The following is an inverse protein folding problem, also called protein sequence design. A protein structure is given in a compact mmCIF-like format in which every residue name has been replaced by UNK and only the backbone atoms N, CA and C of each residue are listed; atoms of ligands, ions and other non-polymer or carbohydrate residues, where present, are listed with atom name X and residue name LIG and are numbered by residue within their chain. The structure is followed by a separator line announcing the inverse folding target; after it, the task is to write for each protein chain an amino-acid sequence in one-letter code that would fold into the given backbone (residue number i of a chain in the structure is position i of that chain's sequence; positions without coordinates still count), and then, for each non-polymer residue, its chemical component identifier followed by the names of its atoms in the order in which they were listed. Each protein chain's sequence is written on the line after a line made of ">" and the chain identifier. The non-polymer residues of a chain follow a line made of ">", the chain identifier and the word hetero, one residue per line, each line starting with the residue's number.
data_IF_998069747821
#
_entry.id   IF_998069747821
#
_cell.length_a   1.000
_cell.length_b   1.000
_cell.length_c   1.000
_cell.angle_alpha   90.00
_cell.angle_beta   90.00
_cell.angle_gamma   90.00
#
_symmetry.space_group_name_H-M   'P 1'
#
loop_
_entity.id
_entity.type
_entity.pdbx_description
1 polymer ?
#
# COMPACT_ATOMS: atom_id res chain seq x y z
N UNK A 1 2.90 5.22 -8.86
CA UNK A 1 1.62 3.66 -7.33
C UNK A 1 2.91 3.51 -6.77
N UNK A 2 2.84 3.54 -5.11
CA UNK A 2 3.72 3.34 -4.71
C UNK A 2 2.66 1.86 -3.62
N UNK A 3 3.15 0.80 -3.14
CA UNK A 3 2.68 -0.37 -2.82
C UNK A 3 3.77 -1.24 -2.23
N UNK A 4 3.03 -2.35 -1.69
CA UNK A 4 4.21 -3.91 -1.81
C UNK A 4 3.58 -5.14 -3.17
N UNK A 5 4.33 -6.01 -2.78
CA UNK A 5 4.14 -7.06 -3.62
C UNK A 5 4.56 -8.74 -3.08
N UNK A 6 3.86 -9.27 -2.72
CA UNK A 6 4.21 -10.66 -2.27
C UNK A 6 6.03 -11.04 -3.03
N UNK A 7 6.70 -11.58 -1.90
CA UNK A 7 7.98 -11.60 -2.58
C UNK A 7 7.32 -13.15 -3.65
N UNK A 8 8.54 -12.86 -4.95
CA UNK A 8 8.17 -13.07 -6.04
C UNK A 8 7.08 -13.30 -7.19
N UNK A 9 6.02 -12.44 -6.66
CA UNK A 9 4.90 -11.80 -7.76
C UNK A 9 5.44 -11.28 -8.67
N UNK A 10 5.96 -10.20 -8.14
CA UNK A 10 6.67 -9.29 -9.67
C UNK A 10 6.88 -9.92 -11.04
N UNK A 11 7.05 -11.28 -10.68
CA UNK A 11 7.88 -11.73 -12.15
C UNK A 11 6.93 -12.14 -12.93
N UNK A 12 5.47 -12.40 -12.25
CA UNK A 12 4.04 -13.27 -12.88
C UNK A 12 3.11 -11.94 -13.88
N UNK A 13 3.79 -11.05 -14.11
CA UNK A 13 2.82 -9.52 -14.51
C UNK A 13 2.84 -9.75 -16.21
N UNK A 14 2.70 -10.51 -16.87
CA UNK A 14 2.75 -10.21 -18.11
C UNK A 14 1.85 -9.61 -18.75
N UNK A 15 0.78 -9.53 -18.85
CA UNK A 15 -0.62 -9.17 -19.38
C UNK A 15 -1.51 -8.45 -18.49
N UNK A 16 -1.44 -8.50 -16.93
CA UNK A 16 -2.44 -7.63 -16.30
C UNK A 16 -1.79 -6.85 -15.32
N UNK A 17 -2.22 -5.50 -15.43
CA UNK A 17 -1.67 -4.63 -14.38
C UNK A 17 -1.72 -5.52 -12.93
N UNK A 18 -0.12 -4.96 -12.32
CA UNK A 18 -0.02 -5.26 -11.27
C UNK A 18 -1.36 -5.42 -10.08
N UNK A 19 -2.35 -4.44 -10.22
CA UNK A 19 -2.81 -3.74 -9.09
C UNK A 19 -4.12 -4.93 -9.04
N UNK A 20 -4.55 -5.51 -10.07
CA UNK A 20 -5.70 -6.14 -10.59
C UNK A 20 -4.84 -7.99 -10.39
N UNK A 21 -3.96 -8.20 -9.38
CA UNK A 21 -3.55 -9.33 -8.81
C UNK A 21 -3.66 -9.54 -7.67
N UNK A 22 -4.76 -10.46 -7.36
CA UNK A 22 -5.91 -10.72 -6.10
C UNK A 22 -4.70 -11.20 -4.77
N UNK A 23 -4.67 -10.71 -3.54
CA UNK A 23 -4.21 -11.75 -2.38
C UNK A 23 -2.00 -11.27 -2.51
N UNK A 24 -1.55 -10.38 -3.10
CA UNK A 24 -0.31 -10.52 -3.61
C UNK A 24 -0.07 -9.24 -3.66
N UNK A 25 -0.72 -8.09 -4.00
CA UNK A 25 -0.26 -6.97 -4.32
C UNK A 25 -0.95 -5.54 -3.54
N UNK A 26 -0.68 -4.96 -2.98
CA UNK A 26 -1.61 -3.54 -2.82
C UNK A 26 -0.65 -2.22 -2.87
N UNK A 27 -1.49 -1.35 -3.42
CA UNK A 27 -0.74 -0.42 -3.78
C UNK A 27 -1.77 1.00 -3.50
N UNK A 28 -0.87 1.72 -3.19
CA UNK A 28 -1.80 3.51 -3.04
C UNK A 28 -1.68 4.45 -4.25
N UNK A 29 -2.82 5.27 -4.95
CA UNK A 29 -2.62 5.27 -6.25
C UNK A 29 -2.62 6.82 -5.67
N UNK A 30 -1.95 8.08 -6.65
CA UNK A 30 -1.76 9.40 -6.84
C UNK A 30 -3.39 9.37 -6.58
N UNK A 31 -4.24 9.24 -7.04
CA UNK A 31 -5.58 9.80 -6.20
C UNK A 31 -6.24 9.72 -4.97
N UNK A 32 -5.63 9.07 -4.25
CA UNK A 32 -5.56 8.70 -2.97
C UNK A 32 -6.28 7.60 -2.55
N UNK A 33 -6.22 6.69 -3.15
CA UNK A 33 -7.73 5.35 -3.16
C UNK A 33 -6.24 4.09 -3.12
N UNK A 34 -6.41 3.28 -2.44
CA UNK A 34 -5.74 2.04 -2.17
C UNK A 34 -6.69 0.84 -3.47
N UNK A 35 -6.06 -0.10 -3.70
CA UNK A 35 -6.52 -0.70 -5.04
C UNK A 35 -5.70 -2.35 -4.80
N UNK A 36 -6.11 -3.21 -4.81
CA UNK A 36 -5.73 -4.80 -4.35
C UNK A 36 -6.61 -5.84 -3.69
N UNK A 37 -5.97 -6.74 -3.53
CA UNK A 37 -6.86 -8.44 -3.15
C UNK A 37 -6.62 -8.17 -1.66
N UNK A 38 -5.19 -7.24 -1.32
CA UNK A 38 -5.02 -6.96 0.14
C UNK A 38 -4.95 -6.11 0.73
N UNK A 39 -4.99 -4.84 -0.14
CA UNK A 39 -5.26 -3.65 0.30
C UNK A 39 -7.16 -3.46 0.79
N UNK A 40 -7.56 -4.21 -0.46
CA UNK A 40 -9.29 -3.80 -0.92
C UNK A 40 -8.99 -2.29 -1.76
N UNK A 41 -10.39 -1.84 -2.31
CA UNK A 41 -10.60 -0.60 -3.25
C UNK A 41 -11.26 0.57 -2.29
N UNK A 42 -10.73 1.54 -2.41
CA UNK A 42 -11.49 2.71 -1.71
C UNK A 42 -10.39 3.76 -1.56
N UNK A 43 -11.51 4.76 -0.96
CA UNK A 43 -10.59 5.70 -0.40
C UNK A 43 -9.50 6.07 1.15
N UNK A 44 -8.52 6.28 0.99
CA UNK A 44 -7.59 6.12 2.08
C UNK A 44 -7.01 7.18 1.93
N UNK A 45 -6.47 8.06 1.48
CA UNK A 45 -5.55 9.15 2.06
C UNK A 45 -5.65 10.42 0.21
N UNK A 46 -4.84 11.48 1.10
CA UNK A 46 -4.94 12.41 -0.23
C UNK A 46 -4.27 11.83 -1.34
N UNK A 47 -4.82 12.33 -2.14
CA UNK A 47 -3.87 12.31 -3.85
C UNK A 47 -2.45 12.70 -3.80
N UNK A 48 -1.71 12.44 -3.82
CA UNK A 48 -0.32 13.18 -4.71
C UNK A 48 -0.05 13.01 -6.16
N UNK A 49 0.73 14.14 -6.20
CA UNK A 49 1.40 14.06 -7.43
C UNK A 49 3.42 14.26 -7.78
N UNK A 50 3.56 14.46 -8.40
CA UNK A 50 5.11 14.06 -8.57
C UNK A 50 6.40 14.47 -7.85
N UNK A 51 7.29 14.68 -6.99
CA UNK A 51 7.23 15.28 -6.03
C UNK A 51 6.99 14.65 -4.87
N UNK A 52 6.33 14.11 -4.71
CA UNK A 52 5.71 13.19 -3.29
C UNK A 52 6.23 12.72 -2.83
N UNK A 53 7.03 12.73 -1.42
CA UNK A 53 7.42 11.24 -0.85
C UNK A 53 6.37 10.54 -0.03
N UNK A 54 6.09 9.35 -0.72
CA UNK A 54 5.16 8.26 0.00
C UNK A 54 6.33 7.45 1.15
N UNK A 55 5.97 7.09 2.22
CA UNK A 55 6.18 6.04 3.11
C UNK A 55 5.30 5.53 2.94
N UNK A 56 5.63 3.81 3.42
CA UNK A 56 5.49 2.65 3.69
C UNK A 56 5.66 2.12 4.82
N UNK A 57 4.97 2.20 6.20
CA UNK A 57 4.85 0.66 7.39
C UNK A 57 4.28 -0.11 7.53
N UNK A 58 5.26 -1.26 7.38
CA UNK A 58 4.37 -2.48 7.76
C UNK A 58 4.83 -3.52 8.72
N UNK A 59 3.22 -3.57 9.27
CA UNK A 59 3.35 -4.15 10.75
C UNK A 59 2.77 -6.05 10.27
N UNK A 60 3.86 -6.95 10.54
CA UNK A 60 3.88 -8.46 9.89
C UNK A 60 3.07 -8.92 11.41
N UNK A 61 3.33 -8.10 12.25
CA UNK A 61 2.81 -8.90 13.48
C UNK A 61 1.26 -8.55 13.75
N UNK A 62 0.73 -7.73 13.00
CA UNK A 62 -0.56 -7.21 13.02
C UNK A 62 -1.24 -7.49 11.61
N UNK A 63 -0.25 -7.95 10.46
CA UNK A 63 -0.68 -8.03 9.08
C UNK A 63 -0.89 -6.31 8.96
N UNK A 64 -0.82 -5.33 9.15
CA UNK A 64 -0.76 -4.30 8.57
C UNK A 64 0.00 -3.37 7.80
N UNK A 65 -0.73 -2.51 7.00
CA UNK A 65 0.18 -2.12 6.03
C UNK A 65 -0.98 0.11 6.21
N UNK A 66 0.06 1.02 6.49
CA UNK A 66 0.01 2.24 6.39
C UNK A 66 1.14 3.23 5.40
N UNK A 67 0.37 3.72 4.70
CA UNK A 67 1.10 4.68 3.84
C UNK A 67 1.19 6.28 4.64
N UNK A 68 2.35 7.05 4.37
CA UNK A 68 2.76 8.07 4.74
C UNK A 68 2.53 9.59 3.51
N UNK A 69 2.35 10.46 3.01
CA UNK A 69 2.63 11.29 2.17
C UNK A 69 3.15 12.63 2.77
N UNK A 70 4.31 13.10 3.00
CA UNK A 70 5.38 14.00 2.77
C UNK A 70 5.53 14.06 4.24
N UNK A 71 5.62 13.07 4.86
CA UNK A 71 5.61 12.70 6.26
C UNK A 71 4.58 12.69 7.48
N UNK A 72 3.36 13.13 6.22
CA UNK A 72 1.96 12.36 7.07
C UNK A 72 1.65 11.73 7.25
N UNK A 73 0.86 10.64 7.86
CA UNK A 73 0.34 9.34 7.87
C UNK A 73 -0.87 9.67 7.56
N UNK A 74 -1.31 8.54 6.52
CA UNK A 74 -2.81 8.91 6.20
C UNK A 74 -3.75 7.97 6.83
N UNK A 75 -5.02 8.58 6.64
CA UNK A 75 -5.91 7.86 6.93
C UNK A 75 -6.21 8.13 8.40
N UNK A 76 -5.81 9.80 8.70
CA UNK A 76 -5.58 9.82 10.19
C UNK A 76 -4.58 8.61 11.17
N UNK A 77 -4.12 8.55 10.41
CA UNK A 77 -3.03 7.59 11.47
C UNK A 77 -1.75 7.88 11.84
N UNK A 78 -1.53 7.52 13.58
CA UNK A 78 -0.34 8.63 14.02
C UNK A 78 1.10 7.51 13.73
N UNK A 79 2.28 8.22 13.96
CA UNK A 79 3.59 7.13 14.70
C UNK A 79 3.18 6.76 15.76
N UNK A 80 2.67 7.48 16.74
CA UNK A 80 2.17 6.34 17.71
C UNK A 80 1.28 5.48 17.84
N UNK A 81 0.26 5.06 17.04
CA UNK A 81 -0.76 4.39 16.51
C UNK A 81 -0.20 3.15 15.98
N UNK A 82 1.08 3.59 15.04
CA UNK A 82 1.69 3.00 14.49
C UNK A 82 2.59 2.00 14.86
N UNK A 83 3.44 2.56 15.92
CA UNK A 83 4.88 1.86 17.13
C UNK A 83 3.83 1.03 17.72
N UNK A 84 2.34 1.35 18.06
CA UNK A 84 1.62 0.76 19.11
C UNK A 84 1.16 -0.55 19.00
N UNK A 85 1.01 -0.98 17.23
CA UNK A 85 0.43 -1.95 16.86
C UNK A 85 -1.04 -1.37 16.62
N UNK A 86 -1.78 -0.35 16.88
CA UNK A 86 -2.85 0.26 16.88
C UNK A 86 -3.17 0.12 15.28
N UNK A 87 -4.10 -1.05 14.87
CA UNK A 87 -4.37 -0.98 13.43
C UNK A 87 -5.63 -0.25 12.92
N UNK A 88 -6.37 0.55 13.59
CA UNK A 88 -7.36 0.90 13.44
C UNK A 88 -7.80 1.64 11.78
N UNK A 89 -6.27 2.96 11.93
CA UNK A 89 -6.46 3.46 11.10
C UNK A 89 -5.40 2.99 9.44
N UNK A 90 -5.21 1.76 9.73
CA UNK A 90 -4.34 0.96 8.54
C UNK A 90 -5.12 0.28 7.03
N UNK A 91 -4.43 0.99 6.09
CA UNK A 91 -5.03 1.07 4.97
C UNK A 91 -5.73 -1.04 4.92
N UNK A 92 -4.49 -1.66 5.45
CA UNK A 92 -5.51 -2.84 5.50
C UNK A 92 -4.35 -3.55 6.91
N UNK A 93 -5.39 -4.89 6.93
CA UNK A 93 -5.00 -5.23 8.60
C UNK A 93 -5.11 -6.70 8.04
N UNK A 94 -5.16 -7.22 6.99
CA UNK A 94 -5.24 -8.65 6.33
C UNK A 94 -4.03 -9.33 5.73
N UNK A 95 -3.01 -8.59 5.79
CA UNK A 95 -1.74 -9.17 5.12
C UNK A 95 -1.22 -10.39 5.82
N UNK A 96 -0.75 -11.58 5.15
CA UNK A 96 -0.20 -12.70 5.83
C UNK A 96 0.37 -13.47 4.86
N UNK A 97 1.00 -12.47 4.07
CA UNK A 97 2.32 -13.04 3.12
C UNK A 97 3.61 -12.08 3.56
N UNK A 98 4.73 -12.77 2.83
CA UNK A 98 5.84 -11.98 2.91
C UNK A 98 5.44 -11.17 1.76
N UNK A 99 6.18 -9.63 2.22
CA UNK A 99 5.91 -8.81 1.12
C UNK A 99 7.60 -7.73 0.77
N UNK A 100 7.47 -7.53 -0.29
CA UNK A 100 8.86 -5.96 -0.52
C UNK A 100 7.96 -4.91 -0.61
N UNK A 101 8.23 -3.70 -0.51
CA UNK A 101 8.15 -2.97 -1.22
C UNK A 101 8.09 -2.31 -2.66
N UNK A 102 7.48 -1.54 -3.19
CA UNK A 102 7.09 -1.39 -4.80
C UNK A 102 6.89 -0.68 -5.15
N UNK A 103 7.56 -0.28 -6.20
CA UNK A 103 7.16 0.99 -7.06
C UNK A 103 6.62 0.69 -8.09
N UNK A 104 5.30 1.17 -8.59
CA UNK A 104 4.57 0.34 -10.00
C UNK A 104 4.38 1.73 -11.00
N UNK A 105 5.06 1.85 -11.98
CA UNK A 105 4.46 2.43 -13.16
C UNK A 105 2.94 2.92 -13.63
N UNK A 106 2.52 4.06 -13.76
CA UNK A 106 1.03 4.06 -14.26
C UNK A 106 0.61 4.12 -15.59
N UNK A 107 0.37 3.03 -15.85
CA UNK A 107 -0.02 1.73 -16.59
C UNK A 107 0.26 2.59 -18.22
N UNK A 108 -0.11 2.29 -19.28
CA UNK A 108 0.00 2.50 -20.41
C UNK A 108 1.15 3.15 -21.46
N UNK A 109 2.13 2.77 -21.03
CA UNK A 109 3.64 3.92 -21.42
C UNK A 109 4.38 2.34 -21.04
#
# INVERSE_FOLDING_TARGET
>A
MIGISGVGKLDAHSSTRAYNQNDQLGMYFYDGNTYSGDLGSGSYGSAYADDAVIGVALDMDNGAIYFSKDGTWQNSATASQIAAGTTTNAASTSLTNAYTPALFGAGGN
#
